data_IF_551802411534
#
_entry.id   IF_551802411534
#
_cell.length_a   1.000
_cell.length_b   1.000
_cell.length_c   1.000
_cell.angle_alpha   90.00
_cell.angle_beta   90.00
_cell.angle_gamma   90.00
#
_symmetry.space_group_name_H-M   'P 1'
#
loop_
_entity.id
_entity.type
_entity.pdbx_description
1 polymer ?
#
# COMPACT_ATOMS: atom_id res chain seq x y z
N UNK A 1 -30.73 -13.34 -10.22
CA UNK A 1 -29.81 -14.27 -9.49
C UNK A 1 -29.18 -14.79 -7.75
N UNK A 2 -29.34 -13.48 -7.24
CA UNK A 2 -29.37 -13.73 -5.41
C UNK A 2 -30.56 -14.80 -5.66
N UNK A 3 -31.86 -14.97 -6.11
CA UNK A 3 -32.74 -16.25 -5.82
C UNK A 3 -32.26 -17.66 -6.62
N UNK A 4 -31.65 -17.68 -7.84
CA UNK A 4 -30.66 -18.39 -8.17
C UNK A 4 -30.02 -19.44 -7.77
N UNK A 5 -28.97 -18.41 -7.27
CA UNK A 5 -28.15 -18.66 -5.45
C UNK A 5 -28.27 -19.36 -4.67
N UNK A 6 -29.31 -18.92 -4.02
CA UNK A 6 -30.45 -19.21 -2.79
C UNK A 6 -30.47 -20.94 -3.26
N UNK A 7 -31.01 -20.86 -4.69
CA UNK A 7 -31.66 -22.68 -4.92
C UNK A 7 -30.44 -23.57 -5.26
N UNK A 8 -29.22 -23.01 -5.58
CA UNK A 8 -28.30 -23.97 -6.34
C UNK A 8 -28.16 -23.80 -7.62
N UNK A 9 -29.00 -23.17 -8.47
CA UNK A 9 -28.55 -23.13 -9.46
C UNK A 9 -27.56 -23.00 -10.27
N UNK A 10 -27.27 -23.53 -11.13
CA UNK A 10 -26.01 -22.89 -11.80
C UNK A 10 -26.34 -21.51 -12.47
N UNK A 11 -25.58 -20.69 -12.39
CA UNK A 11 -25.28 -19.16 -13.39
C UNK A 11 -24.67 -19.63 -14.94
N UNK A 12 -25.16 -19.51 -15.79
CA UNK A 12 -24.33 -20.20 -17.32
C UNK A 12 -24.27 -18.43 -17.66
N UNK A 13 -22.69 -18.68 -18.30
CA UNK A 13 -22.14 -17.48 -19.12
C UNK A 13 -23.08 -17.03 -20.21
N UNK A 14 -24.13 -17.55 -20.79
CA UNK A 14 -25.20 -17.08 -21.34
C UNK A 14 -26.40 -15.92 -19.98
N UNK A 15 -26.61 -16.47 -19.67
CA UNK A 15 -27.01 -15.58 -18.37
C UNK A 15 -26.31 -14.58 -17.79
N UNK A 16 -25.04 -15.01 -17.68
CA UNK A 16 -24.10 -13.70 -16.98
C UNK A 16 -24.22 -12.67 -17.97
N UNK A 17 -23.63 -12.97 -19.45
CA UNK A 17 -23.94 -11.95 -20.31
C UNK A 17 -24.98 -10.89 -20.53
N UNK A 18 -26.50 -11.99 -20.86
CA UNK A 18 -27.33 -10.85 -20.82
C UNK A 18 -27.69 -10.21 -19.33
N UNK A 19 -27.25 -10.46 -18.09
CA UNK A 19 -27.68 -10.10 -16.83
C UNK A 19 -26.52 -8.56 -17.37
N UNK A 20 -25.26 -8.93 -17.42
CA UNK A 20 -24.02 -8.09 -17.65
C UNK A 20 -24.73 -6.34 -18.70
N UNK A 21 -25.27 -6.86 -19.60
CA UNK A 21 -25.72 -6.12 -21.19
C UNK A 21 -26.93 -5.52 -20.77
N UNK A 22 -27.74 -5.88 -19.67
CA UNK A 22 -29.14 -5.64 -18.84
C UNK A 22 -28.40 -4.24 -17.68
N UNK A 23 -27.65 -4.26 -17.02
CA UNK A 23 -27.03 -3.18 -16.29
C UNK A 23 -26.21 -2.32 -16.89
N UNK A 24 -25.56 -2.79 -17.74
CA UNK A 24 -25.13 -1.79 -19.15
C UNK A 24 -25.62 -0.78 -19.27
N UNK A 25 -26.78 -1.36 -19.95
CA UNK A 25 -27.59 -0.50 -20.43
C UNK A 25 -28.71 0.52 -19.71
N UNK A 26 -28.47 -0.10 -18.15
CA UNK A 26 -29.38 1.03 -16.88
C UNK A 26 -28.08 2.13 -16.79
N UNK A 27 -26.99 1.75 -16.69
CA UNK A 27 -26.22 2.49 -16.41
C UNK A 27 -25.57 2.79 -17.27
N UNK A 28 -26.23 3.30 -18.66
CA UNK A 28 -26.06 4.44 -19.61
C UNK A 28 -27.00 5.32 -19.89
N UNK A 29 -28.49 5.33 -18.83
CA UNK A 29 -29.13 5.99 -19.03
C UNK A 29 -28.93 7.83 -18.16
N UNK A 30 -28.68 8.62 -18.97
CA UNK A 30 -28.56 9.76 -18.66
C UNK A 30 -29.14 10.56 -17.40
N UNK A 31 -29.95 10.20 -16.96
CA UNK A 31 -31.00 10.46 -15.60
C UNK A 31 -31.19 9.48 -14.17
N UNK A 32 -30.52 8.27 -14.69
CA UNK A 32 -30.35 7.33 -13.42
C UNK A 32 -29.04 6.98 -13.42
N UNK A 33 -28.11 6.70 -14.49
CA UNK A 33 -26.83 6.21 -14.19
C UNK A 33 -26.54 5.21 -13.29
N UNK A 34 -24.92 4.56 -13.37
CA UNK A 34 -24.55 3.29 -12.84
C UNK A 34 -25.39 3.22 -11.54
N UNK A 35 -25.64 4.09 -10.53
CA UNK A 35 -26.25 3.89 -9.10
C UNK A 35 -27.64 3.68 -9.24
N UNK A 36 -28.37 3.60 -10.44
CA UNK A 36 -30.00 2.93 -10.13
C UNK A 36 -29.43 1.71 -10.88
N UNK A 37 -28.41 1.25 -12.02
CA UNK A 37 -28.12 -0.09 -12.27
C UNK A 37 -27.29 -1.20 -10.84
N UNK A 38 -26.63 -0.39 -9.92
CA UNK A 38 -26.29 -0.98 -8.80
C UNK A 38 -27.49 -1.54 -7.73
N UNK A 39 -28.78 -1.11 -7.40
CA UNK A 39 -29.84 -1.39 -6.90
C UNK A 39 -30.03 -2.84 -7.60
N UNK A 40 -29.94 -3.77 -8.82
CA UNK A 40 -30.62 -4.51 -9.28
C UNK A 40 -29.14 -5.53 -8.88
N UNK A 41 -27.75 -5.10 -8.87
CA UNK A 41 -26.80 -6.31 -8.62
C UNK A 41 -26.86 -7.34 -7.38
N UNK A 42 -26.30 -8.16 -7.92
CA UNK A 42 -26.27 -9.19 -6.81
C UNK A 42 -25.12 -9.28 -6.14
N UNK A 43 -23.56 -9.08 -6.29
CA UNK A 43 -22.21 -9.31 -6.80
C UNK A 43 -21.39 -10.64 -6.98
N UNK A 44 -22.48 -11.68 -7.39
CA UNK A 44 -22.20 -13.05 -7.66
C UNK A 44 -21.90 -13.24 -8.75
N UNK A 45 -22.02 -12.70 -9.64
CA UNK A 45 -21.18 -12.97 -11.39
C UNK A 45 -19.60 -11.95 -11.17
N UNK A 46 -18.52 -12.73 -12.33
CA UNK A 46 -17.63 -11.90 -12.32
C UNK A 46 -17.99 -10.41 -13.22
N UNK A 47 -18.62 -10.29 -14.44
CA UNK A 47 -19.30 -9.73 -15.02
C UNK A 47 -20.08 -8.34 -14.05
N UNK A 48 -20.86 -8.70 -13.31
CA UNK A 48 -21.05 -7.62 -12.09
C UNK A 48 -20.02 -6.87 -11.16
N UNK A 49 -18.56 -7.48 -11.07
CA UNK A 49 -17.78 -7.17 -10.08
C UNK A 49 -16.91 -6.09 -11.70
N UNK A 50 -16.80 -6.66 -12.52
CA UNK A 50 -16.31 -5.98 -13.79
C UNK A 50 -16.54 -4.47 -13.94
N UNK A 51 -18.02 -4.50 -13.78
CA UNK A 51 -18.71 -3.65 -13.98
C UNK A 51 -18.26 -2.61 -12.93
N UNK A 52 -18.65 -2.92 -11.85
CA UNK A 52 -18.23 -2.18 -10.45
C UNK A 52 -17.01 -1.71 -10.69
N UNK A 53 -15.70 -2.22 -11.01
CA UNK A 53 -14.53 -1.83 -11.10
C UNK A 53 -14.75 -0.77 -11.94
N UNK A 54 -15.30 -0.95 -13.13
CA UNK A 54 -15.23 -0.24 -14.54
C UNK A 54 -15.59 1.53 -13.88
N UNK A 55 -16.81 1.21 -13.47
CA UNK A 55 -17.53 2.70 -13.12
C UNK A 55 -16.92 3.34 -12.10
N UNK A 56 -15.94 2.76 -11.00
CA UNK A 56 -15.57 3.42 -9.72
C UNK A 56 -14.09 3.95 -10.51
N UNK A 57 -13.21 3.01 -11.10
CA UNK A 57 -11.87 3.53 -11.96
C UNK A 57 -12.13 4.86 -12.82
N UNK A 58 -13.80 4.79 -13.31
CA UNK A 58 -13.88 6.04 -14.18
C UNK A 58 -14.48 6.84 -13.52
N UNK A 59 -14.58 7.02 -12.43
CA UNK A 59 -15.09 8.02 -11.28
C UNK A 59 -16.56 8.51 -11.68
N UNK A 60 -17.29 7.12 -12.53
CA UNK A 60 -18.99 7.33 -12.17
C UNK A 60 -19.57 7.04 -10.92
N UNK A 61 -19.05 6.23 -10.08
CA UNK A 61 -19.43 5.90 -8.88
C UNK A 61 -18.73 6.22 -8.03
N UNK A 62 -18.72 6.51 -6.84
CA UNK A 62 -18.08 6.45 -4.94
C UNK A 62 -17.11 5.38 -4.77
N UNK A 63 -16.09 4.84 -4.38
CA UNK A 63 -15.65 3.58 -3.28
C UNK A 63 -16.94 3.33 -2.30
N UNK A 64 -17.44 3.75 -1.78
CA UNK A 64 -18.42 3.66 -0.81
C UNK A 64 -19.57 3.20 -1.12
N UNK A 65 -20.10 3.38 -2.33
CA UNK A 65 -21.01 2.54 -3.19
C UNK A 65 -20.96 0.75 -3.34
N UNK A 66 -19.62 0.78 -3.19
CA UNK A 66 -19.08 -0.63 -3.38
C UNK A 66 -19.01 -1.25 -2.27
N UNK A 67 -19.04 -0.62 -0.89
CA UNK A 67 -19.25 -1.41 0.29
C UNK A 67 -19.74 -2.47 0.45
N UNK A 68 -20.55 -2.68 0.46
CA UNK A 68 -21.81 -4.12 0.78
C UNK A 68 -21.50 -5.09 -0.59
N UNK A 69 -21.28 -4.58 -1.67
CA UNK A 69 -22.01 -5.47 -2.83
C UNK A 69 -20.64 -6.15 -3.31
N UNK A 70 -19.44 -5.38 -2.99
CA UNK A 70 -17.81 -5.47 -3.65
C UNK A 70 -16.81 -5.55 -2.45
N UNK A 71 -16.86 -5.76 -1.10
CA UNK A 71 -16.49 -5.42 -0.04
C UNK A 71 -14.87 -5.67 -0.46
N UNK A 72 -14.57 -6.28 -1.42
CA UNK A 72 -12.46 -6.77 -1.78
C UNK A 72 -12.15 -6.01 -2.53
N UNK A 73 -13.10 -5.58 -3.21
CA UNK A 73 -12.49 -3.98 -4.15
C UNK A 73 -12.67 -2.97 -3.42
N UNK A 74 -13.36 -2.36 -2.11
CA UNK A 74 -13.21 -1.13 -1.31
C UNK A 74 -12.49 -1.25 -0.42
N UNK A 75 -12.19 -2.82 0.02
CA UNK A 75 -11.06 -2.41 1.13
C UNK A 75 -9.27 -2.10 0.66
N UNK A 76 -9.34 -2.93 -0.38
CA UNK A 76 -7.88 -2.71 -1.84
C UNK A 76 -8.06 -0.98 -2.06
N UNK A 77 -9.38 0.10 -2.24
CA UNK A 77 -8.99 0.94 -1.90
C UNK A 77 -8.94 2.17 -0.98
N UNK A 78 -8.92 1.53 0.28
CA UNK A 78 -8.82 2.07 1.53
C UNK A 78 -7.63 2.53 1.63
N UNK A 79 -7.37 4.26 2.21
CA UNK A 79 -6.02 4.67 2.32
C UNK A 79 -5.45 3.35 3.30
N UNK A 80 -3.98 3.33 2.58
CA UNK A 80 -2.69 2.65 4.07
C UNK A 80 -2.68 3.61 5.19
N UNK A 81 -2.52 3.08 6.26
CA UNK A 81 -2.75 3.56 7.53
C UNK A 81 -1.47 3.09 8.24
N UNK A 82 -0.33 2.62 7.57
CA UNK A 82 0.72 2.38 7.84
C UNK A 82 1.79 3.78 8.45
N UNK A 83 2.21 3.42 10.04
CA UNK A 83 3.05 4.24 10.62
C UNK A 83 4.51 4.62 9.45
N UNK A 84 4.86 5.96 9.37
CA UNK A 84 5.79 5.89 8.74
C UNK A 84 6.36 6.82 9.03
N UNK A 85 7.89 7.23 9.37
CA UNK A 85 8.82 8.17 9.73
C UNK A 85 8.40 9.52 8.78
N UNK A 86 8.84 10.63 9.45
CA UNK A 86 7.79 12.28 8.83
C UNK A 86 8.55 12.19 7.75
N UNK A 87 9.49 11.78 6.76
CA UNK A 87 10.87 11.80 5.58
C UNK A 87 9.49 10.64 4.88
N UNK A 88 9.35 10.09 5.14
CA UNK A 88 8.20 8.89 4.22
C UNK A 88 7.03 8.95 4.06
N UNK A 89 6.47 10.08 4.52
CA UNK A 89 4.81 10.03 4.94
C UNK A 89 4.06 10.15 3.72
N UNK A 90 5.18 10.20 2.21
CA UNK A 90 4.46 10.29 1.00
C UNK A 90 3.75 9.40 1.09
N UNK A 91 4.10 8.10 1.26
CA UNK A 91 3.75 6.59 0.84
C UNK A 91 2.50 6.61 0.75
N UNK A 92 2.24 6.40 2.18
CA UNK A 92 0.44 6.25 1.37
C UNK A 92 -0.55 6.99 0.84
N UNK A 93 0.04 8.56 0.46
CA UNK A 93 -0.85 8.98 -1.09
C UNK A 93 -0.39 8.72 -2.08
N UNK A 94 1.22 8.38 -2.19
CA UNK A 94 1.63 7.61 -3.71
C UNK A 94 0.59 6.35 -3.51
N UNK A 95 0.48 5.35 -3.09
CA UNK A 95 -0.44 3.89 -2.89
C UNK A 95 -1.70 4.01 -3.01
N UNK A 96 -2.43 5.10 -2.26
CA UNK A 96 -3.22 5.43 -2.63
C UNK A 96 -3.74 5.59 -4.29
N UNK A 97 -3.03 6.48 -4.76
CA UNK A 97 -3.05 7.19 -6.26
C UNK A 97 -2.70 5.66 -6.90
N UNK A 98 -1.54 5.33 -6.86
CA UNK A 98 -1.41 4.03 -7.72
C UNK A 98 -2.79 2.90 -7.79
N UNK A 99 -2.92 3.07 -6.54
CA UNK A 99 -4.55 1.62 -6.51
C UNK A 99 -5.91 2.14 -7.41
N UNK A 100 -5.93 3.68 -7.38
CA UNK A 100 -7.03 4.52 -7.81
C UNK A 100 -6.61 4.51 -9.15
N UNK A 101 -4.86 4.48 -9.69
CA UNK A 101 -4.40 4.74 -11.16
C UNK A 101 -4.45 2.98 -11.60
N UNK A 102 -4.31 1.72 -10.69
CA UNK A 102 -4.32 0.26 -11.22
C UNK A 102 -6.16 0.33 -11.22
N UNK A 103 -6.88 0.76 -10.83
CA UNK A 103 -8.49 0.62 -10.55
C UNK A 103 -8.98 1.05 -11.82
N UNK A 104 -8.27 2.19 -12.16
CA UNK A 104 -8.78 3.08 -13.27
C UNK A 104 -7.94 2.41 -15.07
N UNK A 105 -7.31 1.55 -14.41
CA UNK A 105 -6.52 1.23 -15.73
C UNK A 105 -6.07 2.75 -16.73
N UNK A 106 -5.55 3.46 -15.83
CA UNK A 106 -4.58 4.44 -16.52
C UNK A 106 -3.76 5.17 -15.24
N UNK A 107 -2.72 5.67 -15.91
CA UNK A 107 -2.07 6.09 -15.07
C UNK A 107 -2.45 8.05 -14.96
N UNK A 108 -2.66 8.16 -13.40
CA UNK A 108 -3.63 9.51 -12.92
C UNK A 108 -1.99 10.10 -12.94
N UNK A 109 -2.36 11.65 -13.59
CA UNK A 109 -1.28 12.59 -13.47
C UNK A 109 -0.94 12.92 -12.19
N UNK A 110 -1.78 12.82 -11.01
CA UNK A 110 -0.98 13.26 -10.10
C UNK A 110 0.27 12.02 -9.36
N UNK A 111 -0.55 10.62 -10.00
CA UNK A 111 1.06 9.06 -9.56
C UNK A 111 1.80 10.12 -10.51
N UNK A 112 1.71 10.07 -11.91
CA UNK A 112 2.93 10.81 -12.77
C UNK A 112 4.12 11.52 -12.25
N UNK A 113 3.05 12.80 -11.43
CA UNK A 113 3.77 13.59 -10.88
C UNK A 113 4.65 13.21 -9.63
N UNK A 114 4.16 12.21 -9.09
CA UNK A 114 4.56 11.79 -7.82
C UNK A 114 5.82 11.22 -7.99
N UNK A 115 5.54 10.35 -8.61
CA UNK A 115 6.93 9.31 -9.57
C UNK A 115 7.76 10.20 -10.13
N UNK A 116 7.57 11.14 -10.73
CA UNK A 116 8.80 12.12 -11.71
C UNK A 116 9.41 12.64 -10.24
N UNK A 117 8.95 13.34 -9.17
CA UNK A 117 9.76 14.02 -8.32
C UNK A 117 10.10 13.10 -7.03
N UNK A 118 9.86 11.60 -7.20
CA UNK A 118 10.87 10.49 -6.07
C UNK A 118 11.67 10.46 -6.95
N UNK A 119 11.72 10.26 -8.16
CA UNK A 119 12.63 9.62 -9.39
C UNK A 119 13.43 10.30 -10.42
N UNK A 120 13.10 11.58 -10.03
CA UNK A 120 14.06 12.98 -11.18
C UNK A 120 15.30 12.27 -11.29
N UNK A 121 16.12 11.67 -10.43
CA UNK A 121 17.06 11.10 -11.12
C UNK A 121 17.70 9.67 -9.69
N UNK A 122 18.79 9.03 -10.48
CA UNK A 122 18.95 8.29 -9.86
C UNK A 122 19.97 8.78 -7.68
N UNK A 123 19.92 9.79 -8.05
CA UNK A 123 20.43 10.93 -6.53
C UNK A 123 18.81 10.96 -5.85
N UNK A 124 18.05 11.27 -6.57
CA UNK A 124 16.52 11.42 -5.97
C UNK A 124 15.57 9.91 -5.29
N UNK A 125 16.22 8.83 -6.33
CA UNK A 125 15.76 7.58 -6.27
C UNK A 125 16.45 6.67 -4.71
N UNK A 126 18.13 7.11 -4.53
CA UNK A 126 18.80 6.30 -3.33
C UNK A 126 18.34 7.25 -2.15
N UNK A 127 18.14 8.46 -2.78
CA UNK A 127 17.74 9.52 -1.21
C UNK A 127 16.23 8.80 -0.41
N UNK A 128 15.62 8.17 -1.48
CA UNK A 128 14.33 7.71 -0.29
C UNK A 128 14.40 6.73 -0.28
N UNK A 129 15.43 5.66 -1.25
CA UNK A 129 15.21 4.39 -0.97
C UNK A 129 15.72 3.84 0.10
N UNK A 130 16.58 4.84 0.64
CA UNK A 130 17.47 4.42 1.59
C UNK A 130 17.25 4.54 2.88
N UNK A 131 15.98 5.71 3.29
CA UNK A 131 14.65 5.68 4.11
C UNK A 131 14.13 4.47 4.69
N UNK A 132 14.00 3.19 4.15
CA UNK A 132 14.09 2.04 4.25
C UNK A 132 14.91 0.93 4.57
N UNK A 133 14.64 0.06 5.69
CA UNK A 133 15.45 -0.81 5.57
C UNK A 133 14.97 -2.18 4.72
N UNK A 134 15.69 -3.04 4.77
CA UNK A 134 15.63 -3.99 4.03
C UNK A 134 14.42 -5.21 4.88
N UNK A 135 13.52 -6.46 4.05
CA UNK A 135 13.21 -7.02 4.69
C UNK A 135 13.89 -7.83 5.70
N UNK A 136 15.60 -8.24 5.15
CA UNK A 136 15.92 -8.89 6.16
C UNK A 136 16.49 -8.12 7.64
N UNK A 137 17.17 -6.80 7.13
CA UNK A 137 16.80 -5.93 8.36
C UNK A 137 16.00 -5.94 9.09
N UNK A 138 14.75 -6.06 8.80
CA UNK A 138 13.22 -5.59 9.76
C UNK A 138 13.32 -7.13 10.36
N UNK A 139 13.55 -8.32 9.75
CA UNK A 139 13.41 -9.43 10.59
C UNK A 139 14.64 -10.16 11.12
N UNK A 140 15.73 -9.35 11.04
CA UNK A 140 17.31 -9.82 11.75
C UNK A 140 16.90 -10.13 13.19
N UNK A 141 17.33 -11.63 13.85
CA UNK A 141 16.98 -11.86 14.82
C UNK A 141 15.86 -11.96 15.43
N UNK A 142 14.95 -12.01 14.56
CA UNK A 142 13.11 -12.63 15.16
C UNK A 142 13.33 -14.12 15.37
N UNK A 143 13.64 -14.24 16.56
CA UNK A 143 13.54 -15.61 16.74
C UNK A 143 12.18 -16.25 17.30
N UNK A 144 11.19 -15.42 17.36
CA UNK A 144 9.80 -15.15 17.58
C UNK A 144 8.72 -15.55 16.61
N UNK A 145 9.10 -15.62 15.64
CA UNK A 145 8.44 -15.61 14.62
C UNK A 145 8.54 -17.21 14.04
N UNK A 146 7.40 -18.13 14.09
CA UNK A 146 7.38 -19.64 13.70
C UNK A 146 7.65 -19.84 12.11
N UNK A 147 7.23 -18.84 11.15
CA UNK A 147 7.02 -19.05 9.90
C UNK A 147 7.23 -17.51 8.98
N UNK A 148 7.94 -17.66 8.37
CA UNK A 148 7.94 -16.87 7.15
C UNK A 148 7.54 -17.08 5.81
N UNK A 149 6.42 -16.22 5.30
CA UNK A 149 4.97 -16.60 4.38
C UNK A 149 5.32 -15.57 3.38
N UNK A 150 6.25 -16.58 2.37
CA UNK A 150 6.21 -15.49 1.14
C UNK A 150 5.03 -15.54 0.19
N UNK A 151 4.69 -14.25 -0.64
CA UNK A 151 4.20 -13.94 -1.29
C UNK A 151 4.93 -13.35 -2.44
N UNK A 152 5.12 -14.10 -3.39
CA UNK A 152 5.78 -13.30 -4.53
C UNK A 152 4.91 -12.19 -5.25
N UNK A 153 5.71 -11.07 -5.25
CA UNK A 153 5.11 -9.82 -6.13
C UNK A 153 4.22 -9.16 -5.10
N UNK A 154 4.06 -9.17 -4.09
CA UNK A 154 3.30 -8.68 -2.96
C UNK A 154 3.81 -7.21 -2.32
N UNK A 155 3.16 -6.08 -3.17
CA UNK A 155 3.87 -4.54 -3.00
C UNK A 155 2.84 -3.83 -2.02
N UNK A 156 3.04 -2.75 -1.81
CA UNK A 156 2.42 -1.86 -0.41
C UNK A 156 1.52 -1.88 -1.07
N UNK A 157 0.61 -1.60 -1.93
CA UNK A 157 -0.67 -1.58 -2.43
C UNK A 157 -1.70 -2.67 -2.10
N UNK A 158 -1.48 -3.49 -1.58
CA UNK A 158 -2.15 -4.89 -0.78
C UNK A 158 -1.81 -4.24 0.95
N UNK A 159 -1.57 -3.70 1.25
CA UNK A 159 -1.85 -3.71 2.65
C UNK A 159 -3.44 -3.68 3.16
N UNK A 160 -3.92 -2.52 2.85
CA UNK A 160 -5.27 -2.27 2.87
C UNK A 160 -6.00 -3.42 2.69
N UNK A 161 -5.98 -4.40 1.84
CA UNK A 161 -6.64 -5.37 1.61
C UNK A 161 -6.48 -6.56 2.11
N UNK A 162 -5.27 -7.17 2.83
CA UNK A 162 -4.71 -7.82 3.48
C UNK A 162 -4.96 -7.73 5.13
N UNK A 163 -5.31 -6.65 5.31
CA UNK A 163 -5.64 -6.15 7.29
C UNK A 163 -7.19 -6.51 7.07
N UNK A 164 -7.77 -6.24 5.71
CA UNK A 164 -9.42 -6.42 6.03
C UNK A 164 -9.64 -7.76 6.09
N UNK A 165 -8.75 -8.44 5.03
CA UNK A 165 -8.88 -10.16 5.50
C UNK A 165 -8.30 -10.67 6.76
N UNK A 166 -7.36 -9.94 6.69
CA UNK A 166 -7.14 -11.15 8.84
C UNK A 166 -7.92 -10.70 9.76
N UNK A 167 -8.68 -9.08 8.99
CA UNK A 167 -9.97 -8.99 10.25
C UNK A 167 -11.00 -9.90 10.11
N UNK A 168 -11.32 -10.23 9.14
CA UNK A 168 -12.33 -11.47 9.18
C UNK A 168 -12.06 -12.76 9.58
N UNK A 169 -10.95 -12.79 9.94
CA UNK A 169 -10.29 -13.97 10.48
C UNK A 169 -10.19 -13.54 12.34
N UNK A 170 -10.19 -12.63 12.80
CA UNK A 170 -10.15 -12.43 13.82
C UNK A 170 -11.23 -12.93 15.14
N UNK A 171 -12.16 -13.57 14.72
CA UNK A 171 -13.18 -14.42 15.53
C UNK A 171 -12.36 -15.53 15.62
N UNK A 172 -11.79 -15.99 14.80
CA UNK A 172 -10.72 -17.30 14.59
C UNK A 172 -9.11 -16.87 15.40
N UNK A 173 -9.26 -15.98 16.19
CA UNK A 173 -8.11 -16.06 17.14
C UNK A 173 -7.01 -15.23 16.41
N UNK A 174 -6.82 -14.58 15.20
CA UNK A 174 -6.09 -14.14 14.63
C UNK A 174 -6.18 -12.66 14.75
N UNK A 175 -4.51 -12.15 15.25
CA UNK A 175 -4.59 -10.86 15.07
C UNK A 175 -3.52 -10.30 14.77
N UNK A 176 -2.86 -9.24 13.62
CA UNK A 176 -2.21 -8.63 13.10
C UNK A 176 -1.48 -7.64 14.29
N UNK A 177 -0.30 -8.15 14.48
CA UNK A 177 0.43 -7.50 15.45
C UNK A 177 1.77 -6.37 15.15
N UNK A 178 1.91 -6.26 13.73
CA UNK A 178 3.14 -6.13 13.29
C UNK A 178 2.31 -5.33 11.71
N UNK A 179 3.17 -4.12 11.18
CA UNK A 179 3.06 -3.99 9.77
C UNK A 179 4.21 -3.35 9.49
N UNK A 180 5.22 -3.13 8.82
CA UNK A 180 6.18 -2.43 8.17
C UNK A 180 6.04 -2.54 6.83
N UNK A 181 6.91 -1.39 6.23
CA UNK A 181 7.37 -0.99 5.14
C UNK A 181 8.76 -1.38 4.77
N UNK A 182 9.23 -2.34 3.57
CA UNK A 182 10.47 -2.57 3.55
C UNK A 182 11.15 -2.29 1.97
N UNK A 183 12.19 -1.81 2.18
CA UNK A 183 13.10 -1.83 0.55
C UNK A 183 13.41 -3.28 -0.04
N UNK A 184 12.86 -3.64 -1.02
CA UNK A 184 13.73 -5.13 -1.98
C UNK A 184 14.93 -4.09 -2.18
N UNK A 185 15.42 -5.54 -2.45
CA UNK A 185 17.05 -5.35 -3.62
C UNK A 185 16.84 -4.82 -4.73
N UNK A 186 17.74 -4.03 -5.60
CA UNK A 186 17.80 -4.26 -7.18
C UNK A 186 18.69 -4.99 -7.88
N UNK A 187 18.53 -5.51 -9.40
CA UNK A 187 16.94 -5.62 -9.63
C UNK A 187 15.91 -6.10 -8.84
N UNK A 188 14.47 -5.60 -9.03
CA UNK A 188 13.78 -5.97 -7.77
C UNK A 188 13.13 -7.52 -8.68
N UNK A 189 13.66 -8.55 -8.46
CA UNK A 189 13.61 -9.93 -9.16
C UNK A 189 13.94 -11.06 -8.10
N UNK A 190 12.83 -11.73 -8.54
CA UNK A 190 13.03 -12.95 -7.33
C UNK A 190 14.45 -13.96 -7.28
N UNK A 191 15.20 -13.67 -8.70
CA UNK A 191 16.59 -14.07 -8.51
C UNK A 191 17.24 -13.48 -7.39
N UNK A 192 17.44 -12.11 -6.96
CA UNK A 192 18.14 -11.22 -5.79
C UNK A 192 17.71 -11.13 -4.92
N UNK A 193 16.62 -11.44 -4.92
CA UNK A 193 15.96 -11.04 -2.97
C UNK A 193 15.19 -12.51 -2.47
N UNK A 194 15.10 -13.21 -3.30
CA UNK A 194 14.67 -15.09 -2.71
C UNK A 194 15.64 -15.11 -1.97
N UNK A 195 17.28 -14.89 -2.41
CA UNK A 195 18.26 -16.09 -1.87
C UNK A 195 18.43 -15.18 0.02
N UNK A 196 18.02 -13.94 -0.10
CA UNK A 196 17.90 -13.16 1.26
C UNK A 196 16.94 -13.21 2.07
N UNK A 197 15.76 -13.39 1.36
CA UNK A 197 14.73 -14.24 1.97
C UNK A 197 14.95 -15.57 2.80
N UNK A 198 15.56 -16.48 2.09
CA UNK A 198 15.93 -17.56 2.09
C UNK A 198 16.65 -17.52 3.88
N UNK A 199 18.18 -17.12 3.29
CA UNK A 199 18.72 -16.78 4.40
C UNK A 199 18.38 -16.22 5.74
N UNK A 200 17.74 -15.23 5.50
CA UNK A 200 17.36 -14.80 6.49
C UNK A 200 16.15 -15.50 7.27
N UNK A 201 14.73 -16.39 6.64
CA UNK A 201 14.16 -17.32 7.50
C UNK A 201 14.85 -18.63 8.23
N UNK A 202 15.86 -19.19 7.54
CA UNK A 202 16.64 -19.87 8.01
C UNK A 202 15.97 -21.58 8.12
N UNK A 203 15.32 -21.51 7.00
CA UNK A 203 14.73 -22.57 6.90
C UNK A 203 13.17 -23.19 6.98
N UNK A 204 12.75 -21.99 7.54
CA UNK A 204 11.13 -21.56 7.96
C UNK A 204 9.99 -20.21 7.08
N UNK A 205 10.70 -20.37 5.68
CA UNK A 205 10.29 -20.12 4.51
C UNK A 205 9.31 -20.86 3.62
N UNK A 206 8.21 -20.78 3.71
CA UNK A 206 7.67 -21.13 2.54
C UNK A 206 6.54 -20.13 1.69
N UNK A 207 6.39 -21.10 0.58
CA UNK A 207 5.70 -20.18 -0.56
C UNK A 207 4.30 -20.69 -0.45
N UNK A 208 3.77 -19.65 -1.15
CA UNK A 208 2.42 -19.77 -1.55
C UNK A 208 2.08 -18.38 -2.36
N UNK A 209 0.93 -18.83 -3.41
CA UNK A 209 0.82 -17.92 -4.22
C UNK A 209 1.29 -17.15 -5.31
N UNK A 210 0.81 -16.62 -6.50
CA UNK A 210 1.61 -16.97 -8.25
C UNK A 210 1.03 -15.57 -8.65
N UNK A 211 1.58 -14.41 -7.30
CA UNK A 211 0.50 -13.30 -7.71
C UNK A 211 1.35 -13.06 -9.07
N UNK A 212 2.71 -13.22 -8.31
CA UNK A 212 3.86 -12.68 -10.06
C UNK A 212 3.68 -13.40 -10.97
N UNK A 213 3.40 -14.64 -11.06
CA UNK A 213 3.44 -15.51 -11.95
C UNK A 213 1.80 -14.74 -12.99
N UNK A 214 0.77 -14.89 -12.14
CA UNK A 214 -0.59 -14.58 -12.79
C UNK A 214 -0.39 -12.76 -13.41
N UNK A 215 0.09 -12.24 -13.08
CA UNK A 215 0.42 -10.88 -13.41
C UNK A 215 1.76 -10.61 -14.78
N UNK A 216 2.73 -11.63 -15.29
CA UNK A 216 3.34 -11.86 -16.23
C UNK A 216 2.47 -12.28 -17.46
N UNK A 217 1.06 -12.66 -16.78
CA UNK A 217 0.25 -13.33 -18.29
C UNK A 217 -0.59 -12.13 -18.71
N UNK A 218 -0.91 -11.42 -19.89
CA UNK A 218 -1.19 -10.64 -20.47
C UNK A 218 -2.64 -11.09 -20.01
N UNK A 219 -3.67 -10.26 -19.36
CA UNK A 219 -5.64 -10.42 -18.96
C UNK A 219 -5.62 -8.98 -19.29
N UNK A 220 -6.91 -9.47 -19.76
CA UNK A 220 -8.34 -8.50 -19.57
C UNK A 220 -8.65 -7.42 -18.60
N UNK A 221 -8.30 -6.44 -18.73
CA UNK A 221 -8.86 -5.53 -17.86
C UNK A 221 -10.22 -5.04 -17.95
N UNK A 222 -11.40 -5.12 -16.90
CA UNK A 222 -10.77 -5.48 -15.06
C UNK A 222 -10.95 -6.78 -14.02
N UNK A 223 -10.77 -7.70 -14.76
CA UNK A 223 -11.04 -9.46 -14.57
C UNK A 223 -9.38 -9.50 -14.00
N UNK A 224 -8.28 -8.95 -14.33
CA UNK A 224 -7.52 -9.30 -13.93
C UNK A 224 -7.50 -9.15 -12.24
N UNK A 225 -7.66 -7.56 -12.24
CA UNK A 225 -7.18 -6.92 -10.76
C UNK A 225 -8.02 -7.96 -10.12
N UNK A 226 -9.64 -8.67 -10.17
CA UNK A 226 -10.95 -9.24 -9.34
C UNK A 226 -10.07 -10.43 -8.85
N UNK A 227 -9.55 -11.23 -10.02
CA UNK A 227 -8.65 -12.12 -10.26
C UNK A 227 -7.47 -12.08 -9.28
N UNK A 228 -6.48 -11.56 -9.05
CA UNK A 228 -5.59 -10.99 -8.27
C UNK A 228 -6.07 -10.54 -6.69
N UNK A 229 -7.17 -10.20 -6.33
CA UNK A 229 -7.79 -10.04 -4.98
C UNK A 229 -8.22 -11.39 -4.61
N UNK A 230 -8.92 -12.42 -5.04
CA UNK A 230 -8.71 -13.85 -5.16
C UNK A 230 -7.78 -15.04 -4.58
N UNK A 231 -6.93 -14.53 -5.50
CA UNK A 231 -5.58 -15.07 -5.24
C UNK A 231 -4.75 -14.90 -3.76
N UNK A 232 -4.86 -13.38 -3.74
CA UNK A 232 -4.35 -12.84 -2.38
C UNK A 232 -4.92 -13.18 -1.09
N UNK A 233 -6.27 -13.61 -1.03
CA UNK A 233 -7.31 -13.59 -0.26
C UNK A 233 -7.25 -15.20 0.19
N UNK A 234 -7.28 -16.01 -0.58
CA UNK A 234 -6.80 -17.59 -0.80
C UNK A 234 -5.59 -17.62 0.10
N UNK A 235 -4.58 -17.11 -0.53
CA UNK A 235 -3.49 -17.54 -0.18
C UNK A 235 -3.13 -17.26 1.29
N UNK A 236 -3.99 -15.86 1.66
CA UNK A 236 -3.77 -15.45 3.29
C UNK A 236 -4.81 -16.45 4.14
N UNK A 237 -5.78 -17.04 3.62
CA UNK A 237 -6.93 -17.75 4.36
C UNK A 237 -6.33 -19.37 4.59
N UNK A 238 -5.50 -19.83 2.89
CA UNK A 238 -5.02 -20.86 3.41
C UNK A 238 -4.05 -20.92 4.23
N UNK A 239 -3.21 -20.35 3.88
CA UNK A 239 -1.82 -19.72 5.76
C UNK A 239 -2.45 -19.85 6.59
N UNK A 240 -3.29 -19.46 7.43
CA UNK A 240 -4.16 -18.97 8.67
C UNK A 240 -4.26 -19.94 9.25
N UNK A 241 -5.42 -21.20 7.94
CA UNK A 241 -5.33 -22.67 8.48
C UNK A 241 -4.80 -23.38 8.62
N UNK A 242 -3.82 -23.55 7.13
CA UNK A 242 -2.66 -24.33 7.47
C UNK A 242 -1.76 -24.47 9.11
N UNK A 243 -1.90 -23.36 9.51
CA UNK A 243 -0.22 -22.74 10.61
C UNK A 243 -1.28 -22.15 11.92
N UNK A 244 -2.09 -22.12 11.81
CA UNK A 244 -3.26 -22.00 13.51
C UNK A 244 -2.63 -21.76 14.62
N UNK A 245 -2.64 -21.03 15.37
CA UNK A 245 -1.78 -20.73 16.59
C UNK A 245 -0.22 -20.24 16.13
N UNK A 246 0.41 -20.33 15.18
CA UNK A 246 1.49 -19.75 15.17
C UNK A 246 1.86 -18.34 15.00
N UNK A 247 3.02 -18.03 14.93
CA UNK A 247 3.51 -16.53 14.76
C UNK A 247 4.04 -16.73 13.27
N UNK A 248 3.23 -15.65 12.63
CA UNK A 248 3.10 -15.64 11.17
C UNK A 248 3.80 -14.55 10.65
N UNK A 249 5.17 -14.17 9.91
CA UNK A 249 5.51 -13.07 9.35
C UNK A 249 4.69 -13.38 7.51
N UNK A 250 4.29 -12.32 7.45
CA UNK A 250 4.30 -12.61 6.06
C UNK A 250 4.93 -11.46 5.24
N UNK A 251 5.74 -12.25 4.21
CA UNK A 251 7.04 -11.05 3.61
C UNK A 251 6.55 -10.92 1.84
N UNK A 252 6.88 -10.60 1.16
CA UNK A 252 7.40 -10.04 -0.41
C UNK A 252 8.80 -10.18 -0.72
N UNK A 253 9.32 -10.82 -1.85
CA UNK A 253 10.85 -10.42 -1.98
C UNK A 253 10.76 -8.91 -3.36
N UNK A 254 9.53 -8.39 -4.15
CA UNK A 254 9.35 -7.25 -4.85
C UNK A 254 7.96 -6.93 -5.07
N UNK A 255 7.47 -5.97 -5.42
CA UNK A 255 5.87 -5.29 -5.94
C UNK A 255 6.28 -5.53 -7.38
N UNK A 256 4.77 -5.50 -7.60
CA UNK A 256 4.38 -5.31 -9.49
C UNK A 256 3.91 -3.83 -9.80
N UNK A 257 4.60 -3.46 -10.66
CA UNK A 257 4.14 -2.06 -11.31
C UNK A 257 2.65 -2.73 -12.57
N UNK A 258 1.65 -1.94 -12.69
CA UNK A 258 1.10 -1.88 -13.54
C UNK A 258 0.92 -1.27 -14.37
N UNK A 259 1.77 0.11 -14.01
CA UNK A 259 1.76 1.32 -14.49
C UNK A 259 2.58 1.37 -15.72
N UNK A 260 3.77 0.11 -15.65
CA UNK A 260 4.78 0.17 -16.33
C UNK A 260 4.31 -0.18 -17.90
N UNK A 261 3.18 -0.57 -17.80
CA UNK A 261 2.05 -1.13 -19.50
C UNK A 261 1.91 0.85 -19.91
N UNK A 262 1.65 1.93 -19.97
CA UNK A 262 1.61 2.93 -20.34
C UNK A 262 2.73 3.84 -20.35
N UNK A 263 4.24 3.27 -20.23
CA UNK A 263 5.11 3.93 -20.31
C UNK A 263 5.79 3.53 -21.91
N UNK A 264 6.47 3.95 -22.32
CA UNK A 264 7.43 3.97 -23.55
C UNK A 264 8.29 3.04 -23.68
N UNK A 265 8.36 2.16 -24.79
CA UNK A 265 9.33 1.43 -24.65
C UNK A 265 10.47 2.15 -25.13
N UNK A 266 12.02 2.22 -24.67
CA UNK A 266 13.29 3.29 -24.69
C UNK A 266 14.29 2.17 -26.18
N UNK A 267 14.18 1.42 -26.13
CA UNK A 267 14.99 0.16 -27.10
C UNK A 267 16.28 0.83 -27.05
N UNK A 268 16.88 0.61 -25.83
CA UNK A 268 18.25 0.54 -25.36
C UNK A 268 19.54 0.17 -26.46
N UNK A 269 20.06 0.69 -27.34
CA UNK A 269 20.91 -0.27 -28.09
C UNK A 269 22.12 -0.96 -27.30
N UNK A 270 22.35 -1.54 -27.04
CA UNK A 270 23.70 -2.59 -26.45
C UNK A 270 23.29 -2.80 -25.04
N UNK A 271 22.13 -3.09 -24.66
CA UNK A 271 20.99 -3.56 -23.25
C UNK A 271 20.47 -5.15 -24.04
N UNK A 272 20.78 -5.57 -22.79
CA UNK A 272 20.49 -7.26 -22.96
C UNK A 272 18.88 -6.75 -21.64
N UNK A 273 18.12 -7.11 -22.17
CA UNK A 273 16.91 -6.68 -20.96
C UNK A 273 15.92 -7.87 -20.30
N UNK A 274 15.69 -7.93 -19.68
CA UNK A 274 14.68 -8.69 -18.63
C UNK A 274 13.49 -8.28 -17.93
N UNK A 275 12.12 -9.10 -17.43
CA UNK A 275 11.38 -8.68 -16.77
C UNK A 275 10.65 -7.61 -17.52
N UNK A 276 10.42 -7.56 -19.04
CA UNK A 276 9.67 -6.54 -19.55
C UNK A 276 10.02 -5.27 -19.61
N UNK A 277 11.54 -5.43 -20.03
CA UNK A 277 12.89 -4.48 -19.98
C UNK A 277 13.05 -3.32 -18.81
N UNK A 278 12.17 -4.27 -17.44
CA UNK A 278 12.28 -3.12 -16.65
C UNK A 278 13.53 -3.05 -15.64
N UNK A 279 14.30 -4.13 -16.16
CA UNK A 279 15.57 -3.78 -15.78
C UNK A 279 16.54 -4.59 -16.73
N UNK A 280 18.21 -4.05 -17.20
CA UNK A 280 18.65 -5.12 -18.09
C UNK A 280 19.97 -4.85 -17.63
N UNK A 281 21.06 -5.67 -18.36
CA UNK A 281 22.56 -5.53 -18.32
C UNK A 281 23.40 -4.95 -19.45
N UNK A 282 24.70 -3.67 -19.72
CA UNK A 282 24.62 -3.14 -20.42
C UNK A 282 26.03 -3.88 -21.22
N UNK A 283 25.60 -4.39 -22.30
CA UNK A 283 26.83 -5.27 -22.76
C UNK A 283 28.08 -4.82 -23.18
N UNK A 284 28.40 -3.26 -23.13
CA UNK A 284 29.80 -2.86 -23.59
C UNK A 284 30.78 -1.62 -22.74
N UNK A 285 31.56 -1.99 -21.74
CA UNK A 285 31.99 -1.18 -20.96
C UNK A 285 31.09 -0.33 -19.99
N UNK A 286 31.43 0.21 -19.01
CA UNK A 286 30.32 0.79 -18.30
C UNK A 286 29.21 1.60 -18.42
N UNK A 287 28.03 1.54 -17.96
CA UNK A 287 26.64 2.56 -18.63
C UNK A 287 26.70 3.88 -18.19
N UNK A 288 26.03 4.33 -19.27
CA UNK A 288 26.38 6.02 -18.56
C UNK A 288 25.34 7.02 -17.69
N UNK A 289 25.20 7.36 -16.91
CA UNK A 289 23.94 7.73 -16.28
C UNK A 289 22.64 8.23 -16.58
N UNK A 290 21.83 8.24 -16.67
CA UNK A 290 20.44 8.71 -17.25
C UNK A 290 19.07 9.09 -16.14
N UNK A 291 18.13 9.78 -16.57
CA UNK A 291 17.14 10.09 -15.44
C UNK A 291 16.42 8.89 -16.12
N UNK A 292 16.65 8.07 -16.76
CA UNK A 292 15.34 7.01 -17.03
C UNK A 292 15.72 5.28 -16.22
N UNK A 293 16.52 5.35 -15.92
CA UNK A 293 17.70 4.13 -14.85
C UNK A 293 18.26 4.37 -14.26
N UNK A 294 18.51 3.69 -12.80
CA UNK A 294 19.58 3.50 -12.45
C UNK A 294 20.68 2.88 -12.70
N UNK A 295 22.04 3.08 -12.53
CA UNK A 295 23.10 2.26 -12.53
C UNK A 295 23.36 1.65 -11.64
N UNK A 296 23.96 0.45 -11.31
CA UNK A 296 24.02 -0.21 -10.01
C UNK A 296 25.49 -0.45 -9.89
N UNK A 297 26.15 -0.88 -8.74
CA UNK A 297 27.38 -0.74 -8.41
C UNK A 297 28.50 -1.65 -9.26
N UNK A 298 27.92 -2.72 -9.77
CA UNK A 298 28.72 -3.14 -10.89
C UNK A 298 29.40 -2.54 -12.20
N UNK A 299 27.86 -1.01 -12.37
CA UNK A 299 28.51 -0.66 -13.33
C UNK A 299 27.41 -0.90 -14.87
N UNK A 300 27.12 -1.82 -14.91
CA UNK A 300 26.36 -2.92 -15.88
C UNK A 300 24.98 -2.86 -15.77
N UNK A 301 24.54 -3.15 -14.65
CA UNK A 301 23.16 -3.49 -14.21
C UNK A 301 22.06 -2.25 -14.34
N UNK A 302 21.23 -2.00 -14.73
CA UNK A 302 20.79 -0.74 -15.17
C UNK A 302 19.01 -1.30 -14.39
N UNK A 303 18.17 -0.76 -13.63
CA UNK A 303 16.66 -0.48 -13.26
C UNK A 303 16.35 0.64 -13.47
N UNK A 304 14.82 0.40 -14.22
CA UNK A 304 14.16 1.59 -14.56
C UNK A 304 13.63 2.31 -13.90
N UNK A 305 13.69 3.85 -13.59
CA UNK A 305 13.71 4.67 -12.92
C UNK A 305 11.70 5.32 -12.65
N UNK A 306 11.26 4.73 -14.02
CA UNK A 306 9.88 5.49 -14.17
C UNK A 306 9.28 4.10 -14.89
N UNK A 307 8.49 4.00 -15.77
CA UNK A 307 7.12 3.41 -15.71
C UNK A 307 7.71 2.98 -17.18
N UNK A 308 8.95 3.30 -18.07
CA UNK A 308 9.17 3.19 -19.37
C UNK A 308 9.93 1.93 -19.10
N UNK A 309 9.91 0.63 -20.31
CA UNK A 309 10.77 -0.07 -20.34
C UNK A 309 12.40 0.31 -20.99
N UNK A 310 13.23 -0.26 -20.87
CA UNK A 310 14.50 -0.23 -21.42
C UNK A 310 14.48 -1.02 -22.96
N UNK A 311 13.55 -1.57 -23.10
CA UNK A 311 13.37 -2.25 -24.25
C UNK A 311 12.34 -1.61 -25.32
N UNK A 312 11.07 -3.09 -25.66
CA UNK A 312 10.02 -2.32 -26.33
C UNK A 312 8.83 -2.56 -25.54
N UNK A 313 7.77 -1.83 -25.81
CA UNK A 313 7.27 -1.04 -24.48
C UNK A 313 5.97 -2.40 -24.37
N UNK A 314 5.93 -2.69 -22.39
CA UNK A 314 5.39 -3.82 -21.52
C UNK A 314 3.86 -3.58 -22.59
N UNK A 315 3.29 -5.29 -22.71
CA UNK A 315 2.31 -5.23 -23.11
C UNK A 315 0.95 -4.81 -22.27
N UNK A 316 -0.14 -4.40 -22.43
CA UNK A 316 -1.19 -4.14 -22.10
C UNK A 316 -2.03 -4.90 -21.28
N UNK A 317 -2.58 -5.13 -19.95
CA UNK A 317 -2.96 -5.97 -18.90
C UNK A 317 -1.71 -6.95 -18.73
N UNK A 318 -0.01 -7.06 -18.61
CA UNK A 318 0.21 -7.14 -18.27
C UNK A 318 1.34 -6.38 -17.04
N UNK A 319 1.51 -7.10 -15.92
CA UNK A 319 2.64 -6.56 -14.81
C UNK A 319 3.46 -6.95 -14.80
N UNK A 320 4.71 -5.83 -14.38
CA UNK A 320 6.14 -6.03 -14.56
C UNK A 320 6.89 -5.28 -13.28
N UNK A 321 8.05 -6.06 -13.47
CA UNK A 321 8.77 -6.06 -12.35
C UNK A 321 10.16 -6.23 -12.43
N UNK A 322 11.37 -5.39 -11.84
CA UNK A 322 12.63 -5.54 -12.45
C UNK A 322 12.97 -3.59 -11.91
N UNK A 323 12.17 -2.91 -11.48
CA UNK A 323 12.57 -2.16 -12.21
C UNK A 323 12.64 -0.78 -10.29
N UNK A 324 13.22 0.46 -10.54
CA UNK A 324 13.09 1.27 -9.43
C UNK A 324 12.11 1.94 -9.20
N UNK A 325 10.55 1.85 -9.21
CA UNK A 325 9.45 2.59 -9.04
C UNK A 325 9.21 1.95 -7.89
N UNK A 326 8.51 2.69 -6.87
CA UNK A 326 8.45 2.83 -5.48
C UNK A 326 7.40 1.36 -5.47
N UNK A 327 6.12 0.54 -6.24
CA UNK A 327 5.40 0.08 -6.37
C UNK A 327 6.06 -1.33 -6.48
N UNK A 328 7.70 -1.02 -7.58
CA UNK A 328 8.32 -2.28 -7.45
C UNK A 328 9.14 -2.60 -5.99
N UNK A 329 9.96 -1.61 -5.35
CA UNK A 329 10.92 -1.27 -4.49
C UNK A 329 10.28 -1.44 -3.13
N UNK A 330 8.97 -1.13 -2.91
CA UNK A 330 8.57 -1.32 -1.53
C UNK A 330 7.40 -2.07 -1.41
N UNK A 331 8.10 -3.25 0.08
CA UNK A 331 7.48 -4.01 -0.32
C UNK A 331 6.55 -4.27 1.55
N UNK A 332 5.29 -5.22 1.73
CA UNK A 332 5.04 -5.43 3.32
C UNK A 332 5.52 -6.14 3.69
N UNK A 333 5.73 -6.06 5.62
CA UNK A 333 5.99 -6.83 6.25
C UNK A 333 4.81 -6.94 7.37
N UNK A 334 4.11 -7.89 7.33
CA UNK A 334 2.59 -8.30 8.04
C UNK A 334 2.61 -9.27 9.43
N UNK A 335 3.10 -9.27 10.00
CA UNK A 335 2.94 -9.86 11.40
C UNK A 335 1.59 -10.30 12.37
N UNK A 336 1.18 -11.67 12.19
CA UNK A 336 0.20 -11.83 12.71
C UNK A 336 0.58 -13.32 13.64
N UNK A 337 -0.46 -13.48 15.01
CA UNK A 337 0.00 -14.45 15.84
C UNK A 337 -2.12 -14.81 16.05
N UNK A 338 -2.02 -15.55 16.83
CA UNK A 338 -3.06 -16.17 17.85
C UNK A 338 -3.00 -15.30 19.37
N UNK A 339 -2.28 -14.49 19.47
CA UNK A 339 -1.84 -13.30 20.72
C UNK A 339 -2.26 -12.24 20.21
N UNK A 340 -3.12 -11.60 20.87
CA UNK A 340 -3.77 -9.79 20.61
C UNK A 340 -2.18 -9.19 21.32
N UNK A 341 -1.19 -8.45 20.74
CA UNK A 341 -0.61 -7.93 21.50
C UNK A 341 -0.65 -6.79 22.45
N UNK A 342 -0.63 -7.27 23.98
CA UNK A 342 -0.93 -6.22 25.44
C UNK A 342 -0.02 -5.09 24.89
N UNK A 343 -0.12 -4.18 23.97
CA UNK A 343 0.01 -2.72 24.05
C UNK A 343 -0.05 -1.92 25.41
N UNK A 344 1.32 -2.08 26.33
CA UNK A 344 1.49 -1.36 27.30
C UNK A 344 2.36 -0.05 26.81
N UNK A 345 1.40 0.80 26.27
CA UNK A 345 2.17 1.92 26.06
C UNK A 345 2.54 3.09 26.85
N UNK A 346 3.32 3.92 26.52
CA UNK A 346 3.63 5.19 27.88
C UNK A 346 3.80 6.37 26.95
N UNK A 347 2.68 7.12 27.09
CA UNK A 347 2.81 8.85 26.60
C UNK A 347 3.34 9.82 27.69
N UNK A 348 4.21 10.29 26.74
CA UNK A 348 4.66 11.54 28.04
C UNK A 348 4.89 12.81 26.88
N UNK A 349 3.99 14.18 27.59
CA UNK A 349 4.17 14.93 27.04
C UNK A 349 5.46 15.96 26.75
N UNK A 350 6.12 15.97 25.67
CA UNK A 350 7.51 16.66 25.44
C UNK A 350 6.84 18.27 26.23
N UNK A 351 6.49 19.19 26.13
CA UNK A 351 6.19 20.54 26.47
C UNK A 351 4.75 20.83 27.39
N UNK A 352 4.48 21.54 27.94
CA UNK A 352 3.23 21.65 28.44
C UNK A 352 3.15 23.25 27.77
N UNK A 353 3.67 23.73 26.65
CA UNK A 353 3.41 24.67 26.39
C UNK A 353 3.28 25.06 24.89
N UNK A 354 2.22 25.65 23.96
CA UNK A 354 1.76 25.37 22.58
C UNK A 354 2.24 26.89 21.83
N UNK A 355 3.39 27.05 20.98
CA UNK A 355 3.58 28.21 20.28
C UNK A 355 2.16 28.54 19.45
N UNK A 356 1.69 29.39 19.55
CA UNK A 356 0.48 30.16 18.81
C UNK A 356 0.73 30.11 17.07
N UNK A 357 1.80 30.43 17.00
CA UNK A 357 2.32 30.41 14.93
C UNK A 357 2.59 29.10 14.95
N UNK A 358 2.50 28.44 15.54
CA UNK A 358 3.09 26.71 14.84
C UNK A 358 2.21 25.99 16.26
N UNK A 359 0.78 25.98 16.03
CA UNK A 359 0.18 25.10 17.18
C UNK A 359 -0.03 23.64 17.20
N UNK A 360 1.23 23.13 17.56
CA UNK A 360 1.29 21.30 17.73
C UNK A 360 1.63 20.95 18.81
N UNK A 361 0.99 20.12 19.35
CA UNK A 361 1.81 19.13 20.47
C UNK A 361 2.72 17.94 20.45
N UNK A 362 3.72 17.79 21.37
CA UNK A 362 4.64 16.60 20.84
C UNK A 362 4.61 15.96 22.12
N UNK A 363 4.64 14.22 21.70
CA UNK A 363 4.47 13.43 22.69
C UNK A 363 5.76 12.41 22.55
N UNK A 364 6.94 12.17 23.48
CA UNK A 364 6.95 10.73 23.29
C UNK A 364 6.06 9.95 24.20
N UNK A 365 6.28 8.38 22.78
CA UNK A 365 5.00 7.81 22.70
C UNK A 365 5.80 6.49 23.19
N UNK A 366 6.23 5.60 24.10
CA UNK A 366 6.87 4.08 23.91
C UNK A 366 5.51 3.06 23.80
N UNK A 367 6.23 1.98 22.88
CA UNK A 367 5.57 0.51 23.11
C UNK A 367 4.13 0.67 21.74
N UNK A 368 4.28 1.61 20.90
CA UNK A 368 2.89 2.03 19.94
C UNK A 368 3.24 0.78 18.95
N UNK A 369 2.71 -0.15 18.64
CA UNK A 369 2.94 -0.76 17.40
C UNK A 369 2.63 0.09 16.21
N UNK A 370 3.44 -0.34 15.23
CA UNK A 370 3.32 -0.11 13.70
C UNK A 370 1.81 -0.10 12.90
N UNK A 371 0.73 -0.43 13.82
CA UNK A 371 -0.63 -0.44 13.51
C UNK A 371 -1.41 0.40 14.05
N UNK A 372 -0.73 1.23 15.02
CA UNK A 372 -1.47 1.83 16.16
C UNK A 372 -1.22 3.51 15.12
N UNK A 373 -2.56 4.00 15.23
CA UNK A 373 -3.02 5.72 15.19
C UNK A 373 -2.93 6.08 15.99
N UNK A 374 -2.09 7.12 16.44
CA UNK A 374 -2.71 7.71 17.73
C UNK A 374 -2.87 9.27 16.84
N UNK A 375 -3.43 9.70 18.21
CA UNK A 375 -4.10 11.07 18.18
C UNK A 375 -4.63 11.98 19.68
N UNK A 376 -4.59 13.14 19.07
CA UNK A 376 -4.60 13.75 20.58
C UNK A 376 -6.17 14.94 19.90
N UNK A 377 -6.93 14.59 21.08
CA UNK A 377 -8.22 15.37 20.88
C UNK A 377 -7.77 16.72 21.84
N UNK A 378 -8.52 17.68 20.68
CA UNK A 378 -8.74 19.08 21.29
C UNK A 378 -9.83 19.46 20.73
N UNK A 379 -10.70 20.20 21.83
CA UNK A 379 -11.82 20.69 21.62
C UNK A 379 -13.13 20.03 21.25
N UNK A 380 -12.63 18.81 21.49
CA UNK A 380 -14.00 17.93 20.44
C UNK A 380 -13.65 16.89 19.40
N UNK A 381 -12.14 17.76 18.85
CA UNK A 381 -11.52 17.40 17.07
C UNK A 381 -10.65 16.74 17.40
N UNK A 382 -10.41 15.65 16.98
CA UNK A 382 -9.34 14.53 16.57
C UNK A 382 -8.39 14.67 15.99
N UNK A 383 -7.16 15.31 16.14
CA UNK A 383 -5.62 15.53 15.71
C UNK A 383 -4.77 14.18 15.56
N UNK A 384 -4.62 13.81 14.39
CA UNK A 384 -3.32 12.75 14.07
C UNK A 384 -2.00 13.09 14.61
N UNK A 385 -1.43 12.28 15.26
CA UNK A 385 -0.01 12.45 15.84
C UNK A 385 0.41 11.53 14.77
N UNK A 386 1.75 12.00 14.05
CA UNK A 386 2.82 11.87 13.20
C UNK A 386 4.11 11.41 13.93
N UNK A 387 5.03 10.31 13.23
CA UNK A 387 6.04 9.87 14.07
C UNK A 387 7.04 10.94 13.37
N UNK A 388 8.12 11.64 14.15
CA UNK A 388 8.85 12.50 13.70
C UNK A 388 10.29 11.88 13.74
N UNK A 389 10.30 10.56 13.82
CA UNK A 389 11.42 9.48 14.23
C UNK A 389 11.65 8.90 15.69
N UNK A 390 11.87 7.93 15.78
CA UNK A 390 12.25 7.38 16.67
C UNK A 390 10.47 7.20 17.92
N UNK A 391 10.40 7.61 19.06
CA UNK A 391 9.68 7.27 20.22
C UNK A 391 8.72 8.59 20.08
N UNK A 392 9.20 9.84 19.48
CA UNK A 392 9.00 11.18 19.16
C UNK A 392 7.74 10.90 17.95
N UNK A 393 6.49 11.63 18.75
CA UNK A 393 5.19 12.04 17.77
C UNK A 393 4.91 13.51 17.64
N UNK A 394 3.96 14.00 16.46
CA UNK A 394 3.99 15.60 16.21
C UNK A 394 2.51 15.87 16.47
N UNK A 395 1.44 16.22 16.48
CA UNK A 395 -0.08 16.22 16.28
C UNK A 395 0.10 17.57 14.66
N UNK A 396 -0.76 17.11 14.01
CA UNK A 396 -1.37 17.84 13.35
C UNK A 396 -1.51 19.60 13.96
N UNK A 397 -1.79 20.65 13.20
CA UNK A 397 -1.57 21.86 13.42
C UNK A 397 -3.28 21.95 14.18
N UNK A 398 -3.37 22.45 15.78
CA UNK A 398 -4.52 21.99 16.22
C UNK A 398 -5.12 23.88 15.60
N UNK A 399 -6.49 24.18 16.20
CA UNK A 399 -7.04 25.08 15.50
C UNK A 399 -7.74 25.64 16.96
N UNK A 400 -6.72 26.32 17.60
CA UNK A 400 -6.17 27.13 19.07
C UNK A 400 -7.64 27.82 19.48
N UNK A 401 -8.58 27.80 20.35
CA UNK A 401 -9.56 28.52 20.90
C UNK A 401 -8.89 29.13 22.29
N UNK A 402 -9.01 30.70 22.35
CA UNK A 402 -8.18 31.37 23.09
C UNK A 402 -8.35 31.06 24.38
N UNK A 403 -8.57 30.35 24.95
CA UNK A 403 -8.69 29.44 26.58
C UNK A 403 -8.72 28.39 27.16
N UNK A 404 -8.43 27.04 26.29
CA UNK A 404 -9.34 25.67 26.70
C UNK A 404 -7.49 24.82 27.02
N UNK A 405 -7.95 23.87 28.03
CA UNK A 405 -6.96 23.14 28.06
C UNK A 405 -6.97 22.07 27.33
N UNK A 406 -6.14 21.54 26.63
CA UNK A 406 -5.80 20.27 25.65
C UNK A 406 -5.54 18.81 26.29
N UNK A 407 -6.23 17.97 26.12
CA UNK A 407 -5.66 16.77 26.24
C UNK A 407 -6.68 15.73 26.44
N UNK A 408 -6.79 14.68 25.48
CA UNK A 408 -6.79 13.36 25.60
C UNK A 408 -5.79 12.40 24.75
N UNK A 409 -5.02 11.71 25.40
CA UNK A 409 -4.35 10.74 24.57
C UNK A 409 -4.49 9.84 26.22
N UNK A 410 -5.97 8.96 25.85
CA UNK A 410 -5.95 8.01 27.58
C UNK A 410 -5.54 8.66 28.76
N UNK A 411 -4.81 9.76 28.61
CA UNK A 411 -4.39 10.84 30.38
C UNK A 411 -4.93 12.22 29.78
N UNK A 412 -5.07 12.79 30.58
CA UNK A 412 -5.69 14.23 30.21
C UNK A 412 -4.25 14.87 30.96
N UNK A 413 -3.62 15.80 29.96
CA UNK A 413 -2.67 16.78 30.13
C UNK A 413 -2.82 17.97 30.26
N UNK A 414 -2.56 19.02 31.18
CA UNK A 414 -2.80 20.26 31.29
C UNK A 414 -1.70 21.11 30.53
N UNK A 415 -2.20 21.76 29.34
CA UNK A 415 -1.40 22.19 28.48
C UNK A 415 -1.47 24.08 28.85
N UNK A 416 -0.42 24.82 28.33
CA UNK A 416 -0.36 26.29 28.47
C UNK A 416 -0.30 26.56 26.83
N UNK A 417 -1.37 27.84 26.94
CA UNK A 417 -0.85 28.09 25.18
C UNK A 417 0.02 29.48 25.21
N UNK A 418 1.68 29.28 24.69
CA UNK A 418 2.02 30.71 24.30
C UNK A 418 1.56 31.26 23.25
N UNK A 419 0.99 32.44 23.33
CA UNK A 419 0.81 33.11 22.33
C UNK A 419 2.19 33.91 21.68
N UNK A 420 2.85 34.06 22.28
CA UNK A 420 4.41 34.87 21.66
C UNK A 420 4.49 35.92 21.95
N UNK A 421 3.21 36.88 23.07
CA UNK A 421 3.16 37.79 23.43
C UNK A 421 4.02 37.80 24.89
N UNK A 422 5.10 38.35 25.19
CA UNK A 422 5.42 38.87 26.33
C UNK A 422 4.78 40.38 26.58
N UNK A 423 3.77 40.02 27.74
CA UNK A 423 3.28 41.39 28.20
C UNK A 423 4.96 42.18 29.20
N UNK A 424 4.82 42.98 28.01
CA UNK A 424 6.14 44.14 28.83
C UNK A 424 5.23 44.54 29.82
N UNK A 425 5.40 44.32 30.92
CA UNK A 425 5.29 45.14 32.28
C UNK A 425 5.75 47.03 32.10
N UNK A 426 4.81 47.79 31.44
CA UNK A 426 4.49 48.75 30.95
C UNK A 426 3.66 49.32 31.90
N UNK A 427 3.90 49.03 33.10
CA UNK A 427 3.92 50.21 34.11
C UNK A 427 4.21 50.23 35.17
N UNK A 428 5.71 50.74 35.10
CA UNK A 428 6.61 51.45 35.98
C UNK A 428 6.12 52.91 36.38
N UNK A 429 5.07 52.89 37.72
CA UNK A 429 5.44 54.30 38.17
C UNK A 429 5.52 54.01 39.46
#
# INVERSE_FOLDING_TARGET
LREAKRQHVQITSLTEQKVSAKLSAMAADPERGPLFAMKYMSPLTLSEQCLMTEWVGQRRIEKNYIKILFPELYAYLQPSSVQTEKGNSWINDYFQEYCLSKVGNHQTENLANKLKELNASQVSFETWRNGFKTVKTFMHNRQDIDIYYWIDGLGVDWIPFITQVLEKHKADGVFVNEIYVAASELPTVTSVNKTKLDEMAGGKLEKIGDVDKFAHTQKKYPAYLIEELRIVEDAISKVLSQYNGKKIAFVSDHGISYMAQFGAGLNLAGVETDHAGRCGHWLKGAALADNNYVVLDDGQTLCSLNNNSLSAKTPMGQGAHGGATPEEVLVPIIIVSSQKNANVYSAKLQSNEIVASNPVVRYTIKGLSSIDTPYVTYNGVDYALHNMGGDVYESERLNLVSTSTIGEFKQTDNLSINTGVQEDDLFGF
#
